data_IF_787093631926
#
_entry.id   IF_787093631926
#
_cell.length_a   1.000
_cell.length_b   1.000
_cell.length_c   1.000
_cell.angle_alpha   90.00
_cell.angle_beta   90.00
_cell.angle_gamma   90.00
#
_symmetry.space_group_name_H-M   'P 1'
#
loop_
_entity.id
_entity.type
_entity.pdbx_description
1 polymer ?
#
# COMPACT_ATOMS: atom_id res chain seq x y z
N UNK A 1 -20.95 71.20 -15.77
CA UNK A 1 -20.90 69.65 -15.42
C UNK A 1 -20.11 68.84 -15.76
N UNK A 2 -19.80 67.81 -14.69
CA UNK A 2 -19.39 66.69 -14.50
C UNK A 2 -17.88 66.38 -16.24
N UNK A 3 -17.00 66.10 -15.63
CA UNK A 3 -15.97 65.04 -16.37
C UNK A 3 -16.48 63.50 -16.80
N UNK A 4 -15.98 63.11 -17.80
CA UNK A 4 -15.42 61.73 -17.92
C UNK A 4 -14.33 61.75 -18.77
N UNK A 5 -13.05 61.50 -18.36
CA UNK A 5 -11.68 60.99 -19.29
C UNK A 5 -12.23 59.26 -18.86
N UNK A 6 -11.96 58.99 -20.44
CA UNK A 6 -11.66 57.05 -19.77
C UNK A 6 -10.49 56.88 -19.33
N UNK A 7 -9.62 56.47 -18.72
CA UNK A 7 -8.86 56.18 -18.01
C UNK A 7 -8.81 54.24 -18.88
N UNK A 8 -8.47 54.22 -19.59
CA UNK A 8 -8.51 53.01 -20.01
C UNK A 8 -6.93 51.86 -19.46
N UNK A 9 -7.72 51.22 -18.58
CA UNK A 9 -6.66 50.37 -17.37
C UNK A 9 -6.25 49.66 -18.45
N UNK A 10 -5.20 49.31 -18.57
CA UNK A 10 -4.64 48.22 -19.45
C UNK A 10 -4.36 47.23 -17.73
N UNK A 11 -5.44 46.35 -18.14
CA UNK A 11 -4.61 45.06 -17.07
C UNK A 11 -4.15 44.43 -17.73
N UNK A 12 -2.70 44.60 -17.58
CA UNK A 12 -1.71 43.25 -17.51
C UNK A 12 -2.18 42.12 -16.33
N UNK A 13 -2.75 41.54 -17.10
CA UNK A 13 -2.57 40.11 -16.71
C UNK A 13 -1.57 39.20 -16.77
N UNK A 14 -0.69 39.62 -15.59
CA UNK A 14 0.30 38.78 -15.51
C UNK A 14 0.17 37.41 -15.54
N UNK A 15 0.51 36.94 -16.13
CA UNK A 15 0.13 35.14 -16.42
C UNK A 15 1.11 34.60 -15.08
N UNK A 16 0.58 34.69 -13.95
CA UNK A 16 1.55 33.76 -13.33
C UNK A 16 2.08 32.58 -13.33
N UNK A 17 3.38 32.96 -13.60
CA UNK A 17 4.41 31.93 -13.69
C UNK A 17 4.21 31.10 -12.76
N UNK A 18 4.12 29.33 -13.20
CA UNK A 18 3.90 28.53 -12.23
C UNK A 18 4.55 28.72 -11.12
N UNK A 19 3.91 28.43 -10.10
CA UNK A 19 4.51 28.87 -8.74
C UNK A 19 5.58 27.42 -8.00
N UNK A 20 4.93 26.46 -8.49
CA UNK A 20 5.54 25.25 -8.59
C UNK A 20 5.15 24.75 -9.83
N UNK A 21 6.83 22.89 -9.21
CA UNK A 21 6.26 22.37 -10.13
C UNK A 21 6.18 20.79 -9.78
N UNK A 22 5.32 20.36 -10.12
CA UNK A 22 4.98 18.70 -9.32
C UNK A 22 5.99 17.75 -10.59
N UNK A 23 6.28 16.65 -10.34
CA UNK A 23 6.83 15.63 -11.27
C UNK A 23 6.94 14.67 -10.46
N UNK A 24 6.57 13.30 -10.92
CA UNK A 24 7.70 12.01 -11.18
C UNK A 24 8.15 11.83 -11.64
N UNK A 25 9.87 11.29 -10.97
CA UNK A 25 10.82 10.59 -11.65
C UNK A 25 11.43 9.46 -11.45
N UNK A 26 12.35 8.80 -12.55
CA UNK A 26 12.89 7.35 -12.01
C UNK A 26 14.26 7.80 -11.32
N UNK A 27 15.00 7.38 -10.22
CA UNK A 27 16.08 7.58 -9.59
C UNK A 27 16.48 6.38 -9.73
N UNK A 28 17.98 5.67 -9.80
CA UNK A 28 18.87 5.14 -9.27
C UNK A 28 20.18 5.40 -8.74
N UNK A 29 21.57 5.26 -8.55
CA UNK A 29 22.34 5.57 -8.33
C UNK A 29 23.06 6.57 -9.03
N UNK A 30 22.69 6.89 -10.57
CA UNK A 30 22.89 8.17 -11.01
C UNK A 30 22.10 9.15 -11.04
N UNK A 31 22.32 10.18 -11.17
CA UNK A 31 21.60 11.57 -11.02
C UNK A 31 21.06 12.18 -11.81
N UNK A 32 19.35 12.35 -11.45
CA UNK A 32 18.57 12.92 -12.82
C UNK A 32 18.50 14.58 -12.28
N UNK A 33 18.93 15.32 -13.13
CA UNK A 33 19.07 16.72 -12.80
C UNK A 33 17.18 17.37 -12.85
N UNK A 34 16.78 18.19 -12.09
CA UNK A 34 15.44 18.39 -11.72
C UNK A 34 15.47 19.92 -12.03
N UNK A 35 15.17 20.73 -13.25
CA UNK A 35 14.76 22.24 -13.20
C UNK A 35 14.37 22.97 -12.10
N UNK A 36 14.72 24.00 -11.82
CA UNK A 36 14.25 25.13 -10.79
C UNK A 36 14.69 26.84 -11.12
N UNK A 37 14.13 27.53 -10.68
CA UNK A 37 14.55 28.87 -10.16
C UNK A 37 15.34 29.14 -9.16
N UNK A 38 15.91 30.42 -9.15
CA UNK A 38 16.89 30.49 -7.75
C UNK A 38 16.09 31.02 -6.45
N UNK A 39 14.32 30.98 -6.48
CA UNK A 39 14.04 30.95 -5.06
C UNK A 39 13.58 29.89 -5.15
N UNK A 40 13.11 28.91 -5.96
CA UNK A 40 13.08 27.35 -5.12
C UNK A 40 13.78 26.88 -4.68
N UNK A 41 13.11 25.97 -3.79
CA UNK A 41 13.55 24.75 -3.64
C UNK A 41 12.88 23.49 -3.83
N UNK A 42 13.94 22.14 -3.60
CA UNK A 42 13.24 20.89 -4.30
C UNK A 42 12.33 19.95 -2.94
N UNK A 43 11.41 19.47 -2.93
CA UNK A 43 11.37 18.71 -1.68
C UNK A 43 10.84 17.41 -2.18
N UNK A 44 11.39 16.48 -2.22
CA UNK A 44 11.28 15.21 -2.51
C UNK A 44 10.21 14.09 -1.90
N UNK A 45 9.42 13.45 -2.28
CA UNK A 45 8.54 12.43 -1.89
C UNK A 45 9.56 11.00 -1.33
N UNK A 46 8.90 10.68 -1.17
CA UNK A 46 9.62 8.50 -0.47
C UNK A 46 9.68 7.91 -2.05
N UNK A 47 11.00 7.45 -2.07
CA UNK A 47 11.89 6.49 -3.13
C UNK A 47 9.94 5.06 -2.87
N UNK A 48 10.26 4.22 -3.99
CA UNK A 48 9.23 3.52 -4.12
C UNK A 48 10.23 2.38 -3.73
N UNK A 49 9.50 1.03 -3.38
CA UNK A 49 10.15 -0.36 -2.84
C UNK A 49 10.57 -1.40 -4.10
N UNK A 50 10.62 -0.80 -5.62
CA UNK A 50 10.20 -0.91 -6.67
C UNK A 50 12.48 -2.26 -6.39
N UNK A 51 13.13 -1.95 -5.79
CA UNK A 51 14.40 -2.79 -5.12
C UNK A 51 14.28 -2.84 -3.74
N UNK A 52 14.17 -3.93 -3.39
CA UNK A 52 14.60 -4.19 -1.70
C UNK A 52 16.10 -3.82 -1.16
N UNK A 53 16.86 -3.56 -2.00
CA UNK A 53 18.09 -2.74 -1.10
C UNK A 53 17.69 -1.10 -0.67
N UNK A 54 18.00 -1.14 1.01
CA UNK A 54 17.83 -0.06 1.72
C UNK A 54 18.56 1.34 1.17
N UNK A 55 17.71 2.29 1.38
CA UNK A 55 18.68 3.71 1.05
C UNK A 55 17.39 4.89 1.09
N UNK A 56 18.33 5.44 0.69
CA UNK A 56 17.58 7.42 0.65
C UNK A 56 17.13 8.36 -0.50
N UNK A 57 16.68 8.99 -0.92
CA UNK A 57 16.45 9.76 -2.27
C UNK A 57 17.02 10.91 -1.91
N UNK A 58 18.60 11.17 -2.46
CA UNK A 58 19.53 12.04 -2.18
C UNK A 58 19.20 13.82 -3.14
N UNK A 59 19.90 14.54 -2.45
CA UNK A 59 19.43 15.50 -3.23
C UNK A 59 20.67 16.78 -3.35
N UNK A 60 21.32 17.22 -4.21
CA UNK A 60 21.76 18.73 -4.31
C UNK A 60 21.49 19.77 -5.19
N UNK A 61 21.67 20.83 -4.85
CA UNK A 61 21.38 21.85 -5.73
C UNK A 61 22.87 22.36 -6.44
N UNK A 62 22.72 22.65 -7.40
CA UNK A 62 24.17 22.49 -7.98
C UNK A 62 24.04 23.58 -8.03
N UNK A 63 23.33 25.05 -8.11
CA UNK A 63 23.59 26.14 -7.92
C UNK A 63 23.35 27.08 -9.36
N UNK A 64 23.34 25.85 -10.42
CA UNK A 64 22.89 26.49 -11.69
C UNK A 64 21.48 26.70 -12.19
N UNK A 65 20.54 26.63 -11.48
CA UNK A 65 19.11 26.46 -11.78
C UNK A 65 18.70 24.67 -12.24
N UNK A 66 19.75 24.17 -11.31
CA UNK A 66 19.13 22.59 -11.72
C UNK A 66 19.25 22.17 -10.06
N UNK A 67 18.78 20.86 -9.48
CA UNK A 67 18.89 19.53 -8.30
C UNK A 67 19.12 18.89 -8.84
N UNK A 68 20.29 18.17 -8.61
CA UNK A 68 20.16 16.82 -8.82
C UNK A 68 19.53 15.82 -7.95
N UNK A 69 19.02 14.81 -7.96
CA UNK A 69 18.09 14.12 -7.33
C UNK A 69 18.79 12.49 -8.21
N UNK A 70 19.25 11.88 -6.57
CA UNK A 70 19.37 10.28 -6.98
C UNK A 70 18.71 9.05 -5.68
N UNK A 71 18.89 8.00 -5.99
CA UNK A 71 18.87 7.27 -4.92
C UNK A 71 20.51 6.90 -4.82
N UNK A 72 20.58 7.09 -3.04
CA UNK A 72 21.74 6.01 -2.59
C UNK A 72 21.36 5.16 -1.58
N UNK A 73 21.72 3.87 -1.81
CA UNK A 73 21.74 3.05 -0.79
C UNK A 73 22.92 3.68 0.44
N UNK A 74 22.78 2.51 1.67
CA UNK A 74 23.46 3.01 2.87
C UNK A 74 25.11 2.55 2.96
N UNK A 75 26.33 2.96 3.29
CA UNK A 75 27.05 3.07 2.97
C UNK A 75 28.00 1.17 2.70
N UNK A 76 26.90 0.69 3.76
CA UNK A 76 27.09 -1.03 3.96
C UNK A 76 26.84 -2.09 2.59
N UNK A 77 26.04 -0.81 1.47
CA UNK A 77 26.04 -1.64 0.34
C UNK A 77 26.72 -1.85 -0.66
N UNK A 78 26.50 -1.46 -2.11
CA UNK A 78 27.49 -1.85 -3.14
C UNK A 78 27.28 -0.18 -3.61
N UNK A 79 26.36 -0.03 -3.42
CA UNK A 79 26.09 1.52 -4.38
C UNK A 79 25.50 1.53 -5.77
N UNK A 80 25.40 0.24 -6.24
CA UNK A 80 24.40 -0.45 -7.16
C UNK A 80 22.84 -0.12 -7.10
N UNK A 81 21.74 0.47 -7.97
CA UNK A 81 20.57 0.10 -7.61
C UNK A 81 19.73 0.42 -8.34
N UNK A 82 18.62 -0.43 -8.55
CA UNK A 82 17.53 -0.29 -9.89
C UNK A 82 16.50 0.69 -9.55
N UNK A 83 16.02 1.44 -10.34
CA UNK A 83 15.06 2.80 -10.66
C UNK A 83 13.88 2.48 -9.47
N UNK A 84 14.31 3.32 -8.43
CA UNK A 84 13.10 4.04 -7.77
C UNK A 84 12.30 5.10 -8.10
N UNK A 85 10.89 4.99 -8.15
CA UNK A 85 10.20 6.40 -8.77
C UNK A 85 10.01 6.97 -6.94
N UNK A 86 10.48 8.71 -7.55
CA UNK A 86 10.09 9.24 -6.49
C UNK A 86 9.47 10.99 -7.08
N UNK A 87 8.64 11.23 -6.52
CA UNK A 87 8.03 12.24 -6.66
C UNK A 87 8.89 13.53 -6.32
N UNK A 88 8.72 14.88 -7.16
CA UNK A 88 9.34 15.77 -6.92
C UNK A 88 8.69 17.19 -6.67
N UNK A 89 8.86 18.10 -6.16
CA UNK A 89 7.84 19.18 -5.98
C UNK A 89 8.95 20.41 -5.47
N UNK A 90 9.08 21.16 -6.56
CA UNK A 90 9.90 22.50 -6.68
C UNK A 90 8.88 23.89 -6.29
N UNK A 91 9.25 24.64 -5.08
CA UNK A 91 8.31 25.28 -4.66
C UNK A 91 9.14 26.82 -4.12
N UNK A 92 8.54 27.91 -4.88
CA UNK A 92 9.41 29.37 -4.07
C UNK A 92 8.91 29.53 -2.38
N UNK A 93 10.65 30.05 -2.04
CA UNK A 93 10.56 29.83 -0.56
C UNK A 93 9.95 31.28 -0.13
N UNK A 94 9.12 30.89 1.29
CA UNK A 94 8.41 32.21 1.32
C UNK A 94 7.32 31.30 2.08
N UNK A 95 6.00 32.58 2.57
CA UNK A 95 4.96 32.10 2.97
C UNK A 95 3.89 32.32 2.12
N UNK A 96 2.82 30.91 1.83
CA UNK A 96 1.74 30.90 0.69
C UNK A 96 0.58 30.74 1.20
N UNK A 97 -0.31 31.81 1.14
CA UNK A 97 -1.83 31.54 2.02
C UNK A 97 -2.55 31.29 0.16
N UNK A 98 -3.12 30.32 1.08
CA UNK A 98 -4.10 29.86 -0.09
C UNK A 98 -5.52 29.91 -0.02
N UNK A 99 -6.60 29.91 -1.06
CA UNK A 99 -7.69 30.21 -1.41
C UNK A 99 -8.66 29.31 -0.66
N UNK A 100 -8.39 27.74 -0.29
CA UNK A 100 -8.94 26.85 0.65
C UNK A 100 -8.55 27.14 2.32
N UNK A 101 -7.79 28.44 2.09
CA UNK A 101 -7.53 28.48 3.79
C UNK A 101 -6.19 27.93 4.05
N UNK A 102 -5.11 27.15 3.52
CA UNK A 102 -4.22 26.58 4.26
C UNK A 102 -3.13 27.22 3.21
N UNK A 103 -2.05 27.22 4.49
CA UNK A 103 -0.75 28.25 4.17
C UNK A 103 0.50 27.36 4.59
N UNK A 104 1.02 27.12 3.67
CA UNK A 104 2.45 26.57 3.01
C UNK A 104 3.61 27.76 2.94
N UNK A 105 4.06 27.10 4.14
CA UNK A 105 5.82 27.67 4.66
C UNK A 105 6.67 27.05 4.03
N UNK A 106 7.57 27.56 2.99
CA UNK A 106 8.21 26.86 2.13
C UNK A 106 10.25 27.42 2.96
N UNK A 107 11.35 27.00 3.09
CA UNK A 107 12.26 27.12 3.82
C UNK A 107 13.54 26.43 3.42
N UNK A 108 15.00 26.96 3.73
CA UNK A 108 15.59 26.00 3.77
C UNK A 108 16.60 26.17 5.74
N UNK A 109 17.46 25.50 6.35
CA UNK A 109 17.66 24.91 7.21
C UNK A 109 19.23 24.48 7.15
N UNK A 110 20.39 24.51 7.85
CA UNK A 110 21.65 24.15 8.27
C UNK A 110 21.23 23.17 9.55
N UNK A 111 21.51 21.98 8.89
CA UNK A 111 21.57 20.67 10.20
C UNK A 111 23.06 20.09 10.01
N UNK A 112 23.27 19.16 11.31
CA UNK A 112 24.07 18.24 11.15
C UNK A 112 23.55 17.33 12.18
N UNK A 113 24.17 16.37 13.24
CA UNK A 113 23.86 15.14 13.29
C UNK A 113 23.34 15.73 14.96
N UNK A 114 23.31 16.86 15.39
CA UNK A 114 23.00 17.45 16.68
C UNK A 114 21.59 18.29 16.04
N UNK A 115 20.40 17.72 17.00
CA UNK A 115 19.45 18.52 17.41
C UNK A 115 19.37 19.84 17.51
N UNK A 116 18.71 20.26 16.29
CA UNK A 116 18.72 22.05 16.60
C UNK A 116 17.07 22.49 16.08
N UNK A 117 17.10 23.87 16.95
CA UNK A 117 15.49 24.20 16.76
C UNK A 117 15.21 25.54 15.87
N UNK A 118 14.25 25.08 15.01
CA UNK A 118 13.74 26.21 13.82
C UNK A 118 12.61 26.82 14.79
N UNK A 119 12.60 28.10 13.89
CA UNK A 119 11.11 28.37 13.97
C UNK A 119 10.07 29.42 12.62
N UNK A 120 9.40 28.77 12.25
CA UNK A 120 8.38 29.70 11.27
C UNK A 120 8.31 30.79 11.81
N UNK A 121 8.32 31.59 10.53
CA UNK A 121 8.47 33.00 10.02
C UNK A 121 7.16 33.73 11.09
N UNK A 122 6.15 32.97 10.91
CA UNK A 122 4.76 33.60 11.86
C UNK A 122 4.53 32.41 12.57
N UNK A 123 3.78 32.45 13.51
CA UNK A 123 3.04 31.50 14.62
C UNK A 123 1.78 30.83 13.03
N UNK A 124 2.00 29.91 13.47
CA UNK A 124 0.55 29.03 12.25
C UNK A 124 -0.62 28.85 13.12
N UNK A 125 -1.86 28.79 12.49
CA UNK A 125 -2.76 28.47 13.29
C UNK A 125 -3.09 27.54 14.17
N UNK A 126 -2.60 26.48 13.97
CA UNK A 126 -2.06 25.05 14.09
C UNK A 126 -1.29 24.27 13.87
N UNK A 127 -0.59 23.25 14.45
CA UNK A 127 0.41 22.60 14.14
C UNK A 127 0.43 21.83 13.21
N UNK A 128 1.60 22.52 12.04
CA UNK A 128 1.63 22.01 10.94
C UNK A 128 2.31 20.61 10.84
N UNK A 129 1.36 20.36 9.44
CA UNK A 129 2.39 18.77 9.04
C UNK A 129 3.98 19.76 8.26
N UNK A 130 5.18 19.56 8.58
CA UNK A 130 6.30 19.21 8.10
C UNK A 130 6.57 18.20 7.59
N UNK A 131 6.98 18.49 6.34
CA UNK A 131 8.36 17.60 5.24
C UNK A 131 9.19 17.89 5.37
N UNK A 132 10.77 17.82 5.04
CA UNK A 132 11.95 17.36 5.01
C UNK A 132 12.75 17.38 3.85
N UNK A 133 13.65 17.70 3.30
CA UNK A 133 14.42 17.12 1.88
C UNK A 133 15.87 17.72 1.90
N UNK A 134 16.45 16.84 1.82
CA UNK A 134 18.22 17.22 1.29
C UNK A 134 18.26 18.26 0.36
N UNK A 135 19.14 19.21 0.41
CA UNK A 135 19.30 19.97 -0.63
C UNK A 135 21.11 20.24 -0.91
N UNK A 136 21.89 19.22 -0.31
CA UNK A 136 23.42 18.97 0.39
C UNK A 136 23.73 17.13 0.03
N UNK A 137 24.38 17.49 -1.15
CA UNK A 137 25.22 15.60 -0.85
C UNK A 137 26.81 16.04 -0.93
N UNK A 138 27.08 16.25 0.12
CA UNK A 138 28.42 16.86 0.31
C UNK A 138 29.23 15.26 0.48
N UNK A 139 29.35 14.73 1.02
CA UNK A 139 29.69 14.05 1.85
C UNK A 139 29.57 12.20 1.47
N UNK A 140 29.41 11.82 0.12
CA UNK A 140 29.11 10.89 -0.32
C UNK A 140 28.43 9.62 0.25
N UNK A 141 28.21 10.13 2.04
CA UNK A 141 27.38 9.04 2.80
C UNK A 141 26.04 9.76 2.57
N UNK A 142 24.84 8.42 2.30
CA UNK A 142 23.16 8.51 2.19
C UNK A 142 23.18 8.96 4.36
N UNK A 143 22.07 10.05 3.70
CA UNK A 143 21.53 10.44 5.03
C UNK A 143 20.06 10.56 4.76
N UNK A 144 19.51 10.42 6.44
CA UNK A 144 17.79 11.01 6.26
C UNK A 144 17.99 12.12 7.50
N UNK A 145 16.77 12.96 7.02
CA UNK A 145 16.56 14.45 8.04
C UNK A 145 15.41 13.83 8.88
N UNK A 146 15.47 14.18 10.14
CA UNK A 146 14.73 13.57 11.14
C UNK A 146 14.08 14.85 11.71
N UNK A 147 12.89 14.68 12.03
CA UNK A 147 11.73 15.83 12.87
C UNK A 147 11.74 15.75 13.79
N UNK A 148 11.54 16.77 15.05
CA UNK A 148 10.85 16.45 16.50
C UNK A 148 10.62 17.33 16.81
N UNK A 149 9.10 17.83 17.79
CA UNK A 149 8.75 18.76 18.76
C UNK A 149 8.41 19.67 17.62
N UNK A 150 7.46 19.41 16.29
CA UNK A 150 6.61 20.23 15.39
C UNK A 150 5.59 20.69 16.54
N UNK A 151 5.67 22.31 16.41
CA UNK A 151 4.42 23.02 17.17
C UNK A 151 4.10 23.86 15.85
N UNK A 152 2.85 24.75 16.57
CA UNK A 152 2.55 26.70 15.72
C UNK A 152 3.80 26.89 15.39
N UNK A 153 4.89 26.83 16.23
CA UNK A 153 6.18 27.78 16.17
C UNK A 153 7.10 27.66 15.81
N UNK A 154 6.96 26.10 15.37
CA UNK A 154 8.36 25.92 14.71
C UNK A 154 8.45 24.00 14.87
N UNK A 155 10.10 23.80 14.84
CA UNK A 155 10.00 22.42 14.76
C UNK A 155 11.44 22.25 14.97
N UNK A 156 12.02 21.00 15.70
CA UNK A 156 13.01 20.42 15.75
C UNK A 156 14.30 19.87 14.74
N UNK A 157 15.07 19.72 13.99
CA UNK A 157 15.31 18.82 12.90
C UNK A 157 17.21 19.14 13.36
N UNK A 158 17.12 17.39 12.60
CA UNK A 158 18.55 16.90 12.58
C UNK A 158 19.07 16.28 11.41
N UNK A 159 20.39 15.25 10.94
CA UNK A 159 20.66 14.68 10.26
C UNK A 159 20.90 13.31 10.89
N UNK A 160 20.26 12.01 10.07
CA UNK A 160 20.77 10.84 10.79
C UNK A 160 21.69 10.48 9.33
N UNK A 161 22.90 9.79 9.68
CA UNK A 161 23.66 8.31 9.15
C UNK A 161 23.74 7.21 9.71
N UNK A 162 23.94 5.93 8.56
CA UNK A 162 23.82 4.97 8.66
C UNK A 162 24.68 4.41 9.90
N UNK A 163 23.96 3.88 11.36
CA UNK A 163 24.22 3.66 12.24
C UNK A 163 25.97 3.30 13.17
N UNK A 164 26.23 2.40 11.98
CA UNK A 164 27.78 1.89 12.04
C UNK A 164 28.70 2.91 11.63
N UNK A 165 29.65 3.81 11.87
CA UNK A 165 30.58 4.84 11.29
C UNK A 165 31.04 4.15 10.65
N UNK A 166 31.50 4.31 9.17
CA UNK A 166 32.54 4.55 8.20
C UNK A 166 33.44 4.91 8.44
N UNK A 167 34.98 4.43 8.43
CA UNK A 167 36.20 5.20 8.27
C UNK A 167 36.58 6.08 6.79
N UNK A 168 36.34 7.20 6.88
CA UNK A 168 36.61 8.35 6.02
C UNK A 168 35.59 8.91 5.92
N UNK A 169 34.43 8.44 5.68
CA UNK A 169 32.79 9.52 5.92
C UNK A 169 32.99 10.49 6.77
N UNK A 170 32.72 11.73 6.18
CA UNK A 170 32.70 12.54 7.31
C UNK A 170 31.40 12.88 7.30
N UNK A 171 30.92 13.51 8.96
CA UNK A 171 29.42 13.77 8.93
C UNK A 171 29.32 15.34 9.26
N UNK A 172 29.03 15.92 7.98
CA UNK A 172 29.67 17.76 7.83
C UNK A 172 27.55 17.87 8.22
N UNK A 173 27.51 19.20 7.84
CA UNK A 173 26.12 19.99 8.08
C UNK A 173 25.75 19.63 6.50
N UNK A 174 24.54 19.19 6.62
CA UNK A 174 23.69 19.41 5.47
C UNK A 174 22.76 20.30 5.52
N UNK A 175 22.41 20.83 3.96
CA UNK A 175 21.36 22.55 3.74
C UNK A 175 20.32 21.45 3.50
N UNK A 176 19.18 21.15 4.26
CA UNK A 176 17.69 21.11 4.07
C UNK A 176 16.50 22.16 3.90
N UNK A 177 15.87 21.90 2.64
CA UNK A 177 14.31 22.25 2.70
C UNK A 177 13.72 21.87 3.33
N UNK A 178 12.59 22.98 4.02
CA UNK A 178 11.29 22.17 4.82
C UNK A 178 10.15 22.86 3.48
N UNK A 179 9.23 22.24 3.91
CA UNK A 179 7.95 22.35 3.86
C UNK A 179 6.84 21.96 5.37
N UNK A 180 6.56 23.19 5.45
CA UNK A 180 5.33 23.60 6.57
C UNK A 180 3.94 23.60 6.38
N UNK A 181 2.98 22.63 6.06
CA UNK A 181 1.57 23.08 5.80
C UNK A 181 0.86 23.05 6.85
N UNK A 182 -0.12 23.91 6.93
CA UNK A 182 -1.00 24.37 8.11
C UNK A 182 -2.16 23.87 6.70
N UNK A 183 -3.04 22.56 7.01
CA UNK A 183 -3.82 22.92 6.02
C UNK A 183 -5.75 22.95 7.26
N UNK A 184 -6.91 23.80 7.09
CA UNK A 184 -7.71 23.40 7.56
C UNK A 184 -8.68 22.34 7.90
N UNK A 185 -8.31 21.40 6.72
CA UNK A 185 -8.71 20.47 6.93
C UNK A 185 -7.81 19.55 6.09
N UNK A 186 -7.91 18.08 6.07
CA UNK A 186 -7.76 17.14 5.44
C UNK A 186 -7.53 16.71 3.94
N UNK A 187 -7.96 17.46 3.53
CA UNK A 187 -8.26 17.80 1.78
C UNK A 187 -8.59 19.10 1.31
N UNK A 188 -8.05 19.50 0.59
CA UNK A 188 -8.15 20.49 -0.26
C UNK A 188 -7.61 20.75 -1.80
N UNK A 189 -7.41 22.02 -1.93
CA UNK A 189 -6.86 21.99 -3.69
C UNK A 189 -5.35 23.62 -3.17
N UNK A 190 -4.63 23.06 -4.23
CA UNK A 190 -4.09 24.26 -4.21
C UNK A 190 -4.48 25.51 -5.04
N UNK A 191 -4.27 26.40 -5.28
CA UNK A 191 -4.55 27.64 -6.03
C UNK A 191 -4.63 27.50 -7.69
N UNK A 192 -3.66 26.75 -8.18
CA UNK A 192 -3.31 26.34 -9.38
C UNK A 192 -4.41 24.88 -9.98
N UNK A 193 -5.07 24.56 -9.21
CA UNK A 193 -6.03 23.72 -8.89
C UNK A 193 -5.77 21.59 -8.28
N UNK A 194 -4.70 21.34 -8.66
CA UNK A 194 -4.45 20.36 -8.01
C UNK A 194 -4.95 19.88 -6.39
N UNK A 195 -5.02 18.63 -6.89
CA UNK A 195 -6.36 18.23 -5.41
C UNK A 195 -5.23 17.90 -4.22
N UNK A 196 -5.32 18.11 -2.91
CA UNK A 196 -4.32 17.60 -1.65
C UNK A 196 -4.96 17.00 -0.87
N UNK A 197 -4.41 15.67 -0.64
CA UNK A 197 -4.58 14.99 0.87
C UNK A 197 -3.12 14.94 1.99
N UNK A 198 -3.82 15.67 3.36
CA UNK A 198 -3.05 15.61 4.31
C UNK A 198 -3.07 14.74 5.44
N UNK A 199 -2.43 14.18 6.47
CA UNK A 199 -2.96 13.37 7.57
C UNK A 199 -1.28 13.18 8.31
N UNK A 200 -1.67 12.76 9.73
CA UNK A 200 -0.98 11.82 10.19
C UNK A 200 -1.06 10.32 10.20
N UNK A 201 -0.44 9.66 9.72
CA UNK A 201 -0.21 7.87 10.05
C UNK A 201 0.86 7.74 11.27
N UNK A 202 0.32 6.43 12.15
CA UNK A 202 1.24 5.68 13.09
C UNK A 202 1.53 4.88 12.48
N UNK A 203 3.25 4.40 12.17
CA UNK A 203 4.01 3.39 11.45
C UNK A 203 5.04 3.00 11.78
N UNK A 204 5.30 1.86 12.17
CA UNK A 204 6.85 0.78 11.92
C UNK A 204 6.81 0.36 10.70
N UNK A 205 7.80 -0.78 11.09
CA UNK A 205 8.17 -1.64 9.82
C UNK A 205 7.63 -2.20 9.14
N UNK A 206 6.38 -2.63 9.92
CA UNK A 206 5.30 -3.54 9.24
C UNK A 206 4.30 -2.10 8.17
N UNK A 207 4.47 -0.98 8.86
CA UNK A 207 3.34 -0.24 7.51
C UNK A 207 2.49 0.38 7.79
N UNK A 208 1.92 1.34 6.98
CA UNK A 208 1.05 1.91 7.15
C UNK A 208 0.39 2.31 5.78
N UNK A 209 -0.91 2.45 5.50
CA UNK A 209 -1.81 2.62 4.19
C UNK A 209 -1.71 4.58 4.58
N UNK A 210 -1.33 5.13 3.29
CA UNK A 210 -2.48 6.32 3.07
C UNK A 210 -2.69 6.45 1.37
N UNK A 211 -3.71 6.76 1.33
CA UNK A 211 -4.68 6.99 -0.49
C UNK A 211 -4.55 5.34 -0.80
N UNK A 212 -3.35 5.95 -2.04
CA UNK A 212 -3.19 4.63 -2.56
C UNK A 212 -1.61 3.76 -2.07
N UNK A 213 -1.45 4.87 -1.49
CA UNK A 213 0.31 3.94 -1.28
C UNK A 213 0.56 3.23 0.20
N UNK A 214 1.23 2.31 -0.03
CA UNK A 214 2.02 1.69 1.38
C UNK A 214 3.28 1.85 1.98
N UNK A 215 3.40 2.38 3.19
CA UNK A 215 4.47 3.19 3.33
C UNK A 215 5.10 2.36 4.75
N UNK A 216 6.29 1.73 4.60
CA UNK A 216 6.99 1.08 5.40
C UNK A 216 8.23 2.40 6.03
N UNK A 217 8.36 2.27 7.74
CA UNK A 217 9.94 2.66 7.99
C UNK A 217 10.73 1.37 7.62
N UNK A 218 11.63 1.72 7.01
CA UNK A 218 12.82 0.64 6.49
C UNK A 218 14.17 1.01 7.27
N UNK A 219 14.09 0.56 8.25
CA UNK A 219 15.55 0.39 8.60
C UNK A 219 17.14 0.16 8.26
N UNK A 220 17.92 0.72 8.76
CA UNK A 220 19.07 0.54 8.43
C UNK A 220 19.85 -0.44 9.17
N UNK A 221 21.16 -1.45 8.23
CA UNK A 221 21.50 -2.52 8.88
C UNK A 221 22.67 -2.64 9.21
N UNK A 222 23.55 -1.53 9.57
CA UNK A 222 25.06 -2.07 9.43
C UNK A 222 25.08 -2.16 10.66
N UNK A 223 24.61 -1.77 12.01
CA UNK A 223 24.79 -2.40 13.43
C UNK A 223 24.76 -3.62 13.68
N UNK A 224 23.39 -4.20 12.90
CA UNK A 224 22.95 -5.40 13.55
C UNK A 224 21.69 -6.00 11.92
N UNK A 225 21.53 -7.18 12.17
CA UNK A 225 20.68 -7.83 10.83
C UNK A 225 19.41 -7.44 11.05
N UNK A 226 18.76 -6.69 12.69
CA UNK A 226 17.60 -6.55 12.80
C UNK A 226 16.90 -5.69 11.58
N UNK A 227 15.31 -5.49 11.44
CA UNK A 227 14.92 -4.89 10.41
C UNK A 227 13.56 -4.40 11.23
N UNK A 228 13.72 -4.52 12.61
CA UNK A 228 12.56 -4.18 13.24
C UNK A 228 12.18 -2.66 14.03
N UNK A 229 11.69 -1.51 13.34
CA UNK A 229 11.70 -0.44 13.82
C UNK A 229 10.33 -0.57 14.55
N UNK A 230 10.58 0.46 15.79
CA UNK A 230 9.38 0.87 17.00
C UNK A 230 8.42 1.73 15.77
N UNK A 231 6.72 1.92 16.39
CA UNK A 231 6.02 2.80 15.98
C UNK A 231 6.56 4.40 15.78
N UNK A 232 6.22 5.22 14.72
CA UNK A 232 6.81 6.45 15.07
C UNK A 232 5.06 7.63 14.15
N UNK A 233 5.34 8.54 14.86
CA UNK A 233 4.27 9.55 13.99
C UNK A 233 4.53 10.52 12.84
N UNK A 234 3.91 10.03 11.21
CA UNK A 234 4.69 10.14 9.66
C UNK A 234 3.48 11.54 9.66
N UNK A 235 4.17 12.29 9.12
CA UNK A 235 3.29 13.47 8.25
C UNK A 235 2.89 12.69 6.83
N UNK A 236 1.95 12.75 6.07
CA UNK A 236 1.82 12.32 4.46
C UNK A 236 0.74 13.19 4.08
N UNK A 237 1.27 13.31 2.73
CA UNK A 237 1.03 14.18 1.79
C UNK A 237 0.77 13.76 0.27
N UNK A 238 -0.57 13.59 0.14
CA UNK A 238 -0.65 13.37 -1.36
C UNK A 238 -0.98 14.80 -2.39
N UNK A 239 -0.65 15.27 -3.20
CA UNK A 239 -0.67 16.43 -4.40
C UNK A 239 -0.92 16.18 -5.77
N UNK A 240 -2.29 15.58 -6.39
CA UNK A 240 -2.43 14.84 -7.41
C UNK A 240 -1.97 13.31 -7.51
N UNK A 241 -1.64 12.58 -6.37
CA UNK A 241 -1.28 11.58 -6.52
C UNK A 241 -0.06 11.25 -6.28
N UNK A 242 0.32 12.15 -6.21
CA UNK A 242 2.03 12.12 -5.86
C UNK A 242 2.66 12.27 -4.40
N UNK A 243 3.33 11.10 -3.57
CA UNK A 243 3.17 10.76 -2.15
C UNK A 243 4.94 11.92 -1.65
N UNK A 244 4.20 12.30 -0.24
CA UNK A 244 5.26 12.93 0.24
C UNK A 244 5.21 12.45 2.08
N UNK A 245 6.25 11.87 2.61
CA UNK A 245 6.12 11.61 3.97
C UNK A 245 7.57 11.92 4.65
N UNK A 246 6.93 12.37 6.41
CA UNK A 246 7.87 13.03 6.96
C UNK A 246 7.62 12.40 7.97
N UNK A 247 8.62 11.61 9.10
CA UNK A 247 8.36 10.99 10.51
C UNK A 247 8.70 12.31 11.13
N UNK A 248 7.81 12.73 12.16
CA UNK A 248 8.28 13.93 13.17
C UNK A 248 8.09 13.77 14.82
N UNK A 249 8.55 12.58 14.98
CA UNK A 249 8.77 11.80 16.51
C UNK A 249 10.11 10.73 15.80
N UNK A 250 10.94 11.00 16.84
CA UNK A 250 12.12 9.99 16.68
C UNK A 250 12.24 9.34 18.31
N UNK A 251 10.97 7.70 18.45
CA UNK A 251 11.41 7.36 19.40
C UNK A 251 11.93 6.23 19.37
N UNK A 252 12.18 5.16 17.98
CA UNK A 252 13.08 4.13 17.69
C UNK A 252 14.69 4.90 17.91
N UNK A 253 15.53 3.98 18.27
CA UNK A 253 17.33 4.58 18.38
C UNK A 253 17.98 4.44 16.86
N UNK A 254 17.23 3.49 16.01
CA UNK A 254 17.66 3.18 14.88
C UNK A 254 17.40 4.15 13.52
N UNK A 255 18.28 3.91 12.72
CA UNK A 255 17.75 4.99 11.40
C UNK A 255 17.33 3.98 10.85
N UNK A 256 16.19 5.03 10.54
CA UNK A 256 14.53 4.41 8.99
C UNK A 256 15.09 5.29 8.18
N UNK A 257 14.68 5.06 7.01
CA UNK A 257 13.92 5.33 5.57
C UNK A 257 12.40 5.49 5.60
N UNK A 258 11.99 6.08 5.13
CA UNK A 258 10.26 5.90 4.68
C UNK A 258 10.67 5.72 3.24
N UNK A 259 9.97 4.61 2.99
CA UNK A 259 9.94 3.51 1.80
C UNK A 259 8.53 3.26 0.88
N UNK A 260 7.74 3.55 0.30
CA UNK A 260 6.47 3.27 0.24
C UNK A 260 6.28 2.22 -1.45
N UNK A 261 5.44 1.43 -1.53
CA UNK A 261 5.04 1.08 -2.50
C UNK A 261 3.96 1.72 -3.28
N UNK A 262 4.70 2.23 -4.31
CA UNK A 262 3.66 3.78 -4.87
C UNK A 262 2.91 2.82 -6.08
N UNK A 263 3.03 1.67 -6.38
CA UNK A 263 1.98 1.04 -7.35
C UNK A 263 1.60 0.14 -6.14
N UNK A 264 1.31 0.46 -5.02
CA UNK A 264 0.33 -0.07 -4.60
C UNK A 264 -1.10 0.61 -5.25
N UNK A 265 -1.89 -0.34 -6.27
CA UNK A 265 -2.42 -0.30 -7.10
C UNK A 265 -3.55 0.54 -6.36
N UNK A 266 -3.94 1.88 -6.17
CA UNK A 266 -5.35 2.02 -6.41
C UNK A 266 -5.51 2.31 -7.91
N UNK A 267 -6.57 0.95 -8.35
CA UNK A 267 -7.41 1.07 -9.31
C UNK A 267 -8.18 2.10 -9.22
N UNK A 268 -8.09 2.81 -10.50
CA UNK A 268 -9.31 3.61 -10.88
C UNK A 268 -10.39 3.54 -10.16
N UNK A 269 -11.02 4.52 -8.91
CA UNK A 269 -12.37 4.03 -8.63
C UNK A 269 -13.37 3.77 -9.44
N UNK A 270 -14.30 2.89 -9.74
CA UNK A 270 -13.93 1.93 -9.47
C UNK A 270 -12.91 0.72 -9.30
N UNK A 271 -12.64 0.30 -8.00
CA UNK A 271 -11.72 -1.12 -7.74
C UNK A 271 -12.34 -2.04 -9.23
N UNK A 272 -11.82 -3.05 -9.47
CA UNK A 272 -12.26 -3.77 -10.13
C UNK A 272 -12.92 -4.97 -9.32
N UNK A 273 -14.00 -5.66 -9.88
CA UNK A 273 -15.01 -6.16 -9.11
C UNK A 273 -14.46 -7.57 -9.08
N UNK A 274 -13.50 -8.13 -9.30
CA UNK A 274 -12.80 -9.22 -9.54
C UNK A 274 -11.78 -9.48 -10.13
N UNK A 275 -10.82 -10.65 -9.37
CA UNK A 275 -9.34 -10.87 -10.17
C UNK A 275 -9.70 -11.14 -11.77
N UNK A 276 -10.72 -11.55 -12.18
CA UNK A 276 -11.03 -12.20 -13.32
C UNK A 276 -11.60 -10.59 -14.32
N UNK A 277 -12.44 -9.18 -13.78
CA UNK A 277 -12.14 -8.04 -14.01
C UNK A 277 -11.35 -7.46 -14.64
N UNK A 278 -10.19 -7.57 -13.32
CA UNK A 278 -9.04 -6.92 -13.39
C UNK A 278 -8.06 -7.76 -14.99
N UNK A 279 -8.08 -8.86 -14.56
CA UNK A 279 -7.32 -9.31 -15.92
C UNK A 279 -7.76 -8.99 -17.38
N UNK A 280 -9.06 -9.33 -17.09
CA UNK A 280 -9.43 -8.49 -18.78
C UNK A 280 -9.45 -7.48 -18.81
N UNK A 281 -9.14 -6.54 -18.22
CA UNK A 281 -8.69 -4.99 -18.65
C UNK A 281 -7.53 -4.68 -18.47
N UNK A 282 -6.72 -5.24 -17.68
CA UNK A 282 -5.17 -5.51 -17.28
C UNK A 282 -4.51 -6.59 -17.50
N UNK A 283 -4.08 -7.74 -18.91
CA UNK A 283 -3.94 -8.87 -19.18
C UNK A 283 -2.31 -9.20 -19.11
N UNK A 284 -1.71 -7.86 -18.23
CA UNK A 284 -0.36 -8.11 -18.05
C UNK A 284 0.02 -8.23 -15.87
N UNK A 285 -1.18 -8.31 -15.33
CA UNK A 285 -1.70 -8.23 -13.76
C UNK A 285 -0.65 -9.26 -13.57
N UNK A 286 0.18 -9.69 -13.07
CA UNK A 286 0.44 -10.61 -11.80
C UNK A 286 0.09 -11.26 -11.00
N UNK A 287 0.41 -12.66 -10.66
CA UNK A 287 -0.62 -13.08 -9.55
C UNK A 287 -0.17 -12.40 -8.03
N UNK A 288 -0.91 -12.37 -7.05
CA UNK A 288 -0.57 -11.05 -6.18
C UNK A 288 -1.52 -10.79 -5.29
N UNK A 289 -2.00 -9.88 -4.28
CA UNK A 289 -2.69 -9.08 -3.49
C UNK A 289 -3.18 -7.93 -4.05
N UNK A 290 -4.61 -7.85 -4.31
CA UNK A 290 -4.85 -6.93 -4.99
C UNK A 290 -6.47 -6.27 -4.15
N UNK A 291 -6.52 -5.05 -3.67
CA UNK A 291 -7.87 -4.29 -3.57
C UNK A 291 -9.13 -4.26 -5.16
N UNK A 292 -10.20 -4.98 -4.36
CA UNK A 292 -11.02 -5.28 -5.23
C UNK A 292 -12.67 -4.27 -4.62
N UNK A 293 -13.45 -4.20 -5.28
CA UNK A 293 -14.75 -3.74 -5.06
C UNK A 293 -15.89 -4.25 -5.92
N UNK A 294 -17.12 -5.22 -4.67
CA UNK A 294 -17.80 -6.00 -5.68
C UNK A 294 -18.68 -5.32 -6.00
N UNK A 295 -19.04 -4.26 -5.46
CA UNK A 295 -20.28 -3.24 -5.70
C UNK A 295 -19.80 -2.05 -6.02
N UNK A 296 -18.75 -1.73 -6.42
CA UNK A 296 -18.33 -0.30 -6.32
C UNK A 296 -18.55 0.84 -5.67
N UNK A 297 -19.04 1.65 -5.60
CA UNK A 297 -19.54 2.65 -5.09
C UNK A 297 -21.25 2.43 -4.50
N UNK A 298 -20.99 0.96 -4.05
CA UNK A 298 -22.44 0.50 -3.48
C UNK A 298 -21.96 0.24 -1.97
N UNK A 299 -22.70 -0.55 -0.95
CA UNK A 299 -22.73 -0.81 0.29
C UNK A 299 -21.29 -1.58 0.82
N UNK A 300 -20.95 -2.22 0.00
CA UNK A 300 -20.14 -3.27 0.47
C UNK A 300 -18.46 -2.65 0.51
N UNK A 301 -17.53 -2.34 1.57
CA UNK A 301 -16.22 -1.66 1.32
C UNK A 301 -15.43 -2.60 0.49
N UNK A 302 -15.05 -1.87 -0.33
CA UNK A 302 -12.96 -2.58 -1.18
C UNK A 302 -13.00 -3.22 0.06
N UNK A 303 -12.20 -4.08 -0.41
CA UNK A 303 -11.44 -5.26 0.44
C UNK A 303 -9.60 -6.16 -0.55
N UNK A 304 -9.13 -6.68 0.24
CA UNK A 304 -7.92 -7.03 -0.16
C UNK A 304 -7.72 -8.54 -0.50
N UNK A 305 -7.59 -8.93 -1.52
CA UNK A 305 -7.66 -10.75 -1.49
C UNK A 305 -6.62 -11.43 -2.35
N UNK A 306 -5.99 -12.42 -2.62
CA UNK A 306 -5.25 -12.81 -3.61
C UNK A 306 -5.99 -13.20 -4.85
N UNK A 307 -5.09 -12.87 -5.34
CA UNK A 307 -5.79 -13.26 -7.31
C UNK A 307 -4.31 -13.75 -7.89
N UNK A 308 -4.94 -15.03 -8.06
CA UNK A 308 -4.12 -16.23 -8.98
C UNK A 308 -4.41 -16.03 -10.85
N UNK A 309 -3.76 -15.16 -11.24
CA UNK A 309 -3.31 -14.60 -12.35
C UNK A 309 -2.98 -15.78 -13.71
N UNK A 310 -1.88 -16.81 -12.97
CA UNK A 310 -1.65 -17.40 -14.05
C UNK A 310 -1.99 -19.03 -14.36
N UNK A 311 -2.51 -19.93 -12.88
CA UNK A 311 -2.77 -21.14 -13.21
C UNK A 311 -4.41 -20.94 -13.97
N UNK A 312 -4.69 -22.34 -14.29
CA UNK A 312 -5.76 -22.82 -15.05
C UNK A 312 -6.60 -21.83 -16.06
N UNK A 313 -5.94 -20.24 -16.70
CA UNK A 313 -6.39 -19.24 -17.48
C UNK A 313 -6.41 -17.79 -16.38
N UNK A 314 -6.27 -18.31 -15.08
CA UNK A 314 -5.98 -16.97 -14.28
C UNK A 314 -7.65 -15.73 -13.73
N UNK A 315 -7.23 -14.67 -13.13
CA UNK A 315 -8.31 -13.85 -12.61
C UNK A 315 -9.53 -15.12 -11.91
N UNK A 316 -8.26 -15.40 -10.67
CA UNK A 316 -9.24 -15.95 -9.58
C UNK A 316 -9.11 -15.39 -8.63
N UNK A 317 -9.94 -15.26 -8.01
CA UNK A 317 -10.61 -14.11 -6.71
C UNK A 317 -10.15 -15.42 -5.26
N UNK A 318 -8.89 -15.06 -4.67
CA UNK A 318 -9.60 -15.73 -3.13
C UNK A 318 -10.61 -15.97 -2.34
N UNK A 319 -11.05 -16.07 -1.84
CA UNK A 319 -12.24 -16.21 -1.27
C UNK A 319 -12.34 -16.81 0.47
N UNK A 320 -11.51 -17.82 0.33
CA UNK A 320 -11.41 -18.55 1.28
C UNK A 320 -10.46 -19.87 1.38
N UNK A 321 -10.10 -20.15 3.01
CA UNK A 321 -8.76 -21.02 3.25
C UNK A 321 -9.44 -22.29 3.75
N UNK A 322 -9.10 -23.73 3.49
CA UNK A 322 -9.38 -24.54 4.66
C UNK A 322 -8.54 -25.33 4.49
N UNK A 323 -8.38 -25.90 6.29
CA UNK A 323 -7.18 -26.84 6.78
C UNK A 323 -5.90 -26.24 6.01
N UNK A 324 -5.71 -24.83 6.93
CA UNK A 324 -3.83 -24.56 7.17
C UNK A 324 -3.59 -25.30 7.57
N UNK A 325 -2.10 -26.01 7.28
CA UNK A 325 -0.83 -26.69 7.90
C UNK A 325 -0.73 -26.01 8.72
N UNK A 326 -0.34 -26.12 10.30
CA UNK A 326 0.13 -25.79 11.21
C UNK A 326 -1.37 -25.33 12.18
N UNK A 327 -2.68 -25.03 11.81
CA UNK A 327 -3.59 -24.46 12.52
C UNK A 327 -3.81 -25.26 14.18
N UNK A 328 -4.16 -24.94 15.04
CA UNK A 328 -4.38 -26.40 16.01
C UNK A 328 -5.87 -26.50 15.79
N UNK A 329 -5.78 -27.75 15.62
CA UNK A 329 -7.14 -28.42 15.35
C UNK A 329 -7.51 -29.23 16.61
N UNK A 330 -7.00 -29.04 17.99
CA UNK A 330 -7.13 -30.05 18.61
C UNK A 330 -8.29 -29.60 19.75
N UNK A 331 -9.57 -29.15 19.51
CA UNK A 331 -10.74 -28.87 20.23
C UNK A 331 -11.79 -29.02 19.74
N UNK A 332 -11.38 -30.20 18.32
CA UNK A 332 -12.99 -30.25 17.65
C UNK A 332 -13.95 -30.55 17.93
N UNK A 333 -14.56 -31.08 18.91
CA UNK A 333 -15.82 -31.99 18.87
C UNK A 333 -16.86 -31.03 20.15
N UNK A 334 -17.06 -29.96 20.22
CA UNK A 334 -18.14 -29.62 20.89
C UNK A 334 -18.53 -27.80 20.69
N UNK A 335 -17.21 -27.49 20.24
CA UNK A 335 -17.70 -25.87 19.97
C UNK A 335 -16.99 -25.07 18.56
N UNK A 336 -16.43 -25.46 17.61
CA UNK A 336 -15.82 -25.33 16.81
C UNK A 336 -15.60 -24.03 16.30
N UNK A 337 -15.70 -22.70 17.30
CA UNK A 337 -14.54 -21.85 17.77
C UNK A 337 -13.48 -21.86 16.96
N UNK A 338 -12.82 -21.05 16.22
CA UNK A 338 -11.99 -20.69 15.69
C UNK A 338 -11.64 -21.45 14.69
N UNK A 339 -12.34 -22.48 13.77
CA UNK A 339 -11.83 -23.33 12.51
C UNK A 339 -12.35 -22.64 11.52
N UNK A 340 -12.77 -21.68 11.30
CA UNK A 340 -12.92 -20.56 10.23
C UNK A 340 -13.27 -18.91 10.82
N UNK A 341 -12.13 -18.29 9.85
CA UNK A 341 -12.19 -17.01 10.75
C UNK A 341 -12.57 -16.12 9.35
N UNK A 342 -13.74 -15.20 9.71
CA UNK A 342 -14.77 -14.84 9.17
C UNK A 342 -13.87 -13.44 8.74
N UNK A 343 -13.18 -12.85 7.28
CA UNK A 343 -12.40 -11.37 7.67
C UNK A 343 -13.36 -10.82 6.80
N UNK A 344 -12.87 -9.57 6.34
CA UNK A 344 -13.01 -8.59 5.24
C UNK A 344 -11.99 -8.56 4.44
N UNK A 345 -10.68 -8.73 4.37
CA UNK A 345 -9.46 -9.06 3.94
C UNK A 345 -8.98 -10.43 3.90
N UNK A 346 -8.30 -11.27 3.37
CA UNK A 346 -7.67 -12.21 2.86
C UNK A 346 -6.18 -11.43 2.77
N UNK A 347 -5.16 -10.94 3.57
CA UNK A 347 -3.88 -10.65 3.34
C UNK A 347 -2.68 -11.70 3.82
N UNK A 348 -3.11 -12.90 4.49
CA UNK A 348 -2.36 -13.80 4.87
C UNK A 348 -2.67 -15.46 4.46
N UNK A 349 -2.09 -16.37 4.69
CA UNK A 349 -2.48 -17.61 4.83
C UNK A 349 -2.17 -18.41 5.55
N UNK A 350 -2.06 -17.74 6.85
CA UNK A 350 -1.84 -19.06 8.25
C UNK A 350 -2.99 -19.30 8.89
N UNK A 351 -4.26 -18.41 8.83
CA UNK A 351 -5.41 -19.57 9.35
C UNK A 351 -6.26 -19.94 8.17
N UNK A 352 -7.60 -20.32 8.69
CA UNK A 352 -8.78 -20.42 7.45
C UNK A 352 -9.41 -19.21 7.55
N UNK A 353 -8.81 -18.19 7.26
CA UNK A 353 -9.82 -17.17 6.60
C UNK A 353 -10.56 -17.39 5.18
N UNK A 354 -11.77 -16.50 5.85
CA UNK A 354 -13.36 -16.65 4.28
C UNK A 354 -13.31 -15.26 4.40
N UNK A 355 -14.02 -14.98 3.11
CA UNK A 355 -14.51 -13.75 3.37
C UNK A 355 -16.48 -14.12 3.92
N UNK A 356 -16.27 -12.58 4.26
CA UNK A 356 -17.90 -12.22 4.91
C UNK A 356 -18.95 -13.20 4.43
N UNK A 357 -20.03 -13.58 5.14
CA UNK A 357 -21.15 -14.15 3.91
C UNK A 357 -21.97 -13.26 2.86
N UNK A 358 -22.01 -12.42 3.44
CA UNK A 358 -22.47 -10.88 2.20
C UNK A 358 -21.35 -11.13 1.36
N UNK A 359 -19.93 -10.61 1.05
CA UNK A 359 -19.30 -10.72 0.40
C UNK A 359 -19.33 -11.79 -0.58
N UNK A 360 -19.03 -13.52 0.42
CA UNK A 360 -19.45 -14.56 -0.47
C UNK A 360 -20.67 -15.01 -1.18
N UNK A 361 -21.76 -14.51 -0.86
CA UNK A 361 -23.17 -14.21 -1.42
C UNK A 361 -23.08 -13.40 -2.49
N UNK A 362 -22.38 -12.70 -2.52
CA UNK A 362 -22.48 -11.62 -3.90
C UNK A 362 -21.32 -12.45 -5.04
N UNK A 363 -20.45 -12.92 -4.59
CA UNK A 363 -19.64 -14.07 -5.41
C UNK A 363 -20.54 -14.83 -5.68
N UNK A 364 -20.62 -15.69 -5.12
CA UNK A 364 -21.41 -16.65 -5.43
C UNK A 364 -22.63 -17.12 -6.63
N UNK A 365 -23.23 -15.68 -6.40
CA UNK A 365 -23.92 -15.72 -7.37
C UNK A 365 -23.49 -14.59 -8.56
N UNK A 366 -22.35 -14.00 -8.84
CA UNK A 366 -22.16 -12.91 -9.77
C UNK A 366 -20.84 -13.80 -10.68
N UNK A 367 -19.94 -14.84 -10.32
CA UNK A 367 -19.15 -15.38 -10.84
C UNK A 367 -19.76 -16.72 -11.34
N UNK A 368 -18.76 -17.43 -12.33
CA UNK A 368 -19.53 -18.57 -13.25
C UNK A 368 -18.14 -19.86 -12.89
N UNK A 369 -17.66 -19.67 -12.18
CA UNK A 369 -16.74 -20.76 -11.91
C UNK A 369 -16.10 -21.18 -10.53
N UNK A 370 -15.66 -22.17 -9.84
CA UNK A 370 -15.04 -22.25 -8.74
C UNK A 370 -14.02 -23.46 -8.90
N UNK A 371 -12.94 -22.52 -8.33
CA UNK A 371 -11.51 -23.53 -8.57
C UNK A 371 -11.06 -23.93 -6.94
N UNK A 372 -10.79 -25.08 -6.71
CA UNK A 372 -10.12 -25.44 -5.74
C UNK A 372 -8.82 -26.11 -5.75
N UNK A 373 -8.14 -25.69 -5.31
CA UNK A 373 -6.51 -25.74 -5.21
C UNK A 373 -6.01 -26.36 -4.08
N UNK A 374 -5.20 -27.62 -4.11
CA UNK A 374 -4.23 -28.21 -2.71
C UNK A 374 -2.93 -27.56 -3.37
N UNK A 375 -1.87 -26.67 -2.96
CA UNK A 375 -0.97 -26.58 -4.10
C UNK A 375 0.21 -27.58 -3.77
N UNK A 376 0.47 -27.94 -2.54
CA UNK A 376 1.60 -28.47 -1.91
C UNK A 376 1.57 -30.44 -2.47
N UNK A 377 0.19 -30.67 -2.68
CA UNK A 377 0.26 -32.06 -3.25
C UNK A 377 -0.13 -31.86 -5.06
N UNK A 378 0.02 -30.78 -5.63
CA UNK A 378 -0.38 -30.09 -6.88
C UNK A 378 -2.06 -30.79 -7.29
N UNK A 379 -2.82 -30.88 -6.83
CA UNK A 379 -4.56 -31.26 -6.77
C UNK A 379 -5.05 -30.07 -6.85
N UNK A 380 -6.31 -30.06 -7.92
CA UNK A 380 -7.34 -29.07 -8.03
C UNK A 380 -8.63 -29.65 -8.79
N UNK A 381 -9.84 -29.13 -8.54
CA UNK A 381 -10.85 -29.11 -8.97
C UNK A 381 -11.19 -27.91 -9.53
N UNK A 382 -12.02 -28.04 -10.98
CA UNK A 382 -12.75 -26.83 -11.34
C UNK A 382 -14.17 -26.92 -11.29
N UNK A 383 -14.95 -26.59 -10.67
CA UNK A 383 -16.56 -26.63 -10.58
C UNK A 383 -16.88 -25.34 -11.79
N UNK A 384 -18.41 -25.19 -12.39
CA UNK A 384 -19.07 -24.85 -12.50
C UNK A 384 -19.99 -24.29 -11.27
N UNK A 385 -19.87 -23.26 -10.48
CA UNK A 385 -21.04 -22.61 -9.53
C UNK A 385 -22.85 -23.28 -9.86
N UNK A 386 -23.23 -22.90 -10.70
CA UNK A 386 -24.25 -23.38 -11.50
C UNK A 386 -24.46 -24.70 -10.92
N UNK A 387 -23.90 -25.83 -11.34
CA UNK A 387 -23.68 -27.25 -10.87
C UNK A 387 -23.64 -27.38 -9.34
N UNK A 388 -22.82 -26.71 -8.77
CA UNK A 388 -22.63 -26.67 -7.42
C UNK A 388 -23.87 -26.16 -6.64
N UNK A 389 -24.81 -25.40 -6.94
CA UNK A 389 -25.80 -24.82 -6.34
C UNK A 389 -27.33 -25.56 -6.40
N UNK A 390 -26.83 -26.47 -7.23
CA UNK A 390 -28.22 -27.57 -7.15
C UNK A 390 -27.56 -29.29 -6.80
N UNK A 391 -26.30 -29.13 -5.93
CA UNK A 391 -25.97 -30.29 -5.77
C UNK A 391 -26.86 -31.16 -4.99
N UNK A 392 -27.46 -32.43 -5.10
CA UNK A 392 -28.54 -33.13 -4.07
C UNK A 392 -28.33 -33.35 -2.91
N UNK A 393 -27.12 -33.71 -1.69
CA UNK A 393 -27.36 -33.90 -0.76
C UNK A 393 -27.24 -32.48 0.19
N UNK A 394 -25.72 -31.29 -0.11
CA UNK A 394 -25.98 -30.02 0.23
C UNK A 394 -25.47 -29.07 -0.51
N UNK A 395 -26.23 -28.47 -1.48
CA UNK A 395 -25.97 -27.81 -2.11
C UNK A 395 -24.95 -27.02 -2.23
N UNK A 396 -24.27 -25.68 -3.10
CA UNK A 396 -23.39 -24.49 -2.70
C UNK A 396 -24.00 -23.91 -1.17
N UNK A 397 -23.21 -23.66 -0.07
CA UNK A 397 -23.71 -23.09 0.77
C UNK A 397 -23.67 -21.40 0.92
N UNK A 398 -24.72 -20.72 1.75
CA UNK A 398 -24.22 -18.97 1.60
C UNK A 398 -23.10 -18.35 2.64
N UNK A 399 -22.68 -19.61 3.20
CA UNK A 399 -21.29 -19.73 3.98
C UNK A 399 -20.32 -20.26 3.72
N UNK A 400 -19.18 -20.10 3.05
CA UNK A 400 -17.66 -20.28 3.60
C UNK A 400 -17.21 -20.67 4.43
N UNK A 401 -17.53 -20.59 6.19
CA UNK A 401 -17.36 -20.46 7.08
C UNK A 401 -18.20 -22.30 7.21
N UNK A 402 -18.50 -21.67 9.07
CA UNK A 402 -19.58 -23.43 9.12
C UNK A 402 -20.62 -23.06 9.16
N UNK A 403 -21.54 -24.25 8.52
CA UNK A 403 -22.96 -24.04 8.36
C UNK A 403 -23.66 -24.26 9.80
N UNK A 404 -24.45 -23.33 10.20
CA UNK A 404 -25.13 -23.13 11.86
C UNK A 404 -26.18 -23.76 11.61
N UNK A 405 -26.90 -24.08 10.85
CA UNK A 405 -27.99 -24.07 10.45
C UNK A 405 -28.22 -26.15 10.34
N UNK A 406 -26.68 -27.31 9.84
CA UNK A 406 -26.93 -28.21 9.76
C UNK A 406 -25.86 -28.76 11.34
N UNK A 407 -26.08 -30.70 11.20
CA UNK A 407 -25.62 -31.03 11.91
C UNK A 407 -24.01 -31.90 12.01
N UNK A 408 -23.73 -32.36 12.89
CA UNK A 408 -22.40 -33.09 12.68
C UNK A 408 -21.78 -32.70 11.59
N UNK A 409 -21.13 -33.81 11.16
CA UNK A 409 -20.22 -33.23 9.54
C UNK A 409 -20.56 -32.61 8.81
N UNK A 410 -22.18 -32.22 8.63
CA UNK A 410 -22.41 -31.62 7.30
C UNK A 410 -22.39 -30.09 7.55
N UNK A 411 -22.21 -29.57 8.63
CA UNK A 411 -21.79 -28.17 9.34
C UNK A 411 -20.36 -27.88 8.67
N UNK A 412 -19.57 -28.76 8.00
CA UNK A 412 -18.04 -28.41 7.68
C UNK A 412 -18.07 -28.59 6.15
N UNK A 413 -19.03 -28.75 5.41
CA UNK A 413 -19.30 -29.35 3.97
C UNK A 413 -19.61 -27.94 3.18
N UNK A 414 -18.99 -27.39 2.15
CA UNK A 414 -18.88 -26.16 1.27
C UNK A 414 -20.43 -26.59 0.48
N UNK A 415 -20.41 -28.07 -0.01
CA UNK A 415 -21.07 -28.51 -1.06
C UNK A 415 -21.36 -29.84 -1.09
N UNK A 416 -22.10 -30.73 -1.33
CA UNK A 416 -22.26 -32.25 -1.61
C UNK A 416 -22.98 -32.90 -2.50
N UNK A 417 -22.50 -33.85 -3.37
CA UNK A 417 -23.46 -34.39 -4.58
C UNK A 417 -23.19 -35.53 -4.12
N UNK A 418 -24.54 -36.69 -3.87
CA UNK A 418 -24.12 -37.49 -4.01
C UNK A 418 -25.87 -38.58 -4.85
N UNK A 419 -25.68 -38.91 -5.54
CA UNK A 419 -26.40 -39.91 -6.30
C UNK A 419 -28.04 -39.82 -6.18
N UNK A 420 -27.73 -40.53 -4.67
CA UNK A 420 -28.81 -40.99 -3.69
C UNK A 420 -28.61 -41.20 -2.27
N UNK A 421 -28.91 -41.36 -1.21
CA UNK A 421 -28.83 -41.78 -0.29
C UNK A 421 -27.89 -41.00 0.81
N UNK A 422 -27.33 -40.06 -0.06
CA UNK A 422 -26.59 -38.47 0.83
C UNK A 422 -25.96 -39.36 2.23
N UNK A 423 -24.71 -40.13 1.96
CA UNK A 423 -24.63 -41.05 2.50
C UNK A 423 -22.93 -40.74 2.83
N UNK A 424 -22.17 -40.11 2.29
CA UNK A 424 -20.94 -40.59 1.96
C UNK A 424 -20.06 -41.37 2.01
N UNK A 425 -19.92 -42.40 1.47
CA UNK A 425 -20.10 -43.83 1.75
C UNK A 425 -19.99 -44.34 -0.14
N UNK A 426 -19.04 -45.63 -0.50
CA UNK A 426 -18.95 -45.99 -1.63
C UNK A 426 -18.16 -44.73 -2.43
N UNK A 427 -18.55 -44.71 -3.67
CA UNK A 427 -17.69 -43.91 -5.24
C UNK A 427 -18.65 -43.39 -6.07
N UNK A 428 -20.00 -42.46 -5.39
CA UNK A 428 -21.07 -41.84 -6.21
C UNK A 428 -21.00 -40.49 -5.40
N UNK A 429 -20.26 -40.03 -4.64
CA UNK A 429 -20.48 -38.73 -4.33
C UNK A 429 -19.45 -37.86 -4.59
N UNK A 430 -19.22 -36.56 -4.49
CA UNK A 430 -18.64 -35.20 -4.57
C UNK A 430 -18.92 -34.20 -4.07
N UNK A 431 -17.42 -33.49 -3.08
CA UNK A 431 -17.87 -32.87 -1.87
C UNK A 431 -16.74 -32.31 -2.09
N UNK A 432 -16.93 -30.81 -1.11
CA UNK A 432 -15.95 -30.06 -0.33
C UNK A 432 -16.07 -29.95 1.10
N UNK A 433 -15.19 -30.63 1.64
CA UNK A 433 -15.41 -30.41 3.66
C UNK A 433 -14.61 -29.85 3.97
N UNK A 434 -14.16 -29.86 5.47
CA UNK A 434 -13.29 -28.61 5.87
C UNK A 434 -12.01 -28.98 5.25
N UNK A 435 -11.69 -30.36 4.87
CA UNK A 435 -10.15 -30.74 4.69
C UNK A 435 -9.65 -31.59 3.32
N UNK A 436 -10.92 -31.68 2.70
CA UNK A 436 -10.48 -32.76 1.47
C UNK A 436 -11.39 -32.36 0.45
N UNK A 437 -10.93 -32.20 -0.94
CA UNK A 437 -11.33 -32.33 -1.56
C UNK A 437 -11.94 -33.86 -2.38
N UNK A 438 -13.11 -34.41 -2.90
CA UNK A 438 -13.69 -35.63 -2.99
C UNK A 438 -14.38 -35.35 -4.47
N UNK A 439 -13.67 -36.69 -5.27
CA UNK A 439 -13.98 -36.59 -6.50
C UNK A 439 -14.70 -38.08 -6.93
N UNK A 440 -14.97 -38.97 -6.45
CA UNK A 440 -15.90 -40.05 -6.73
C UNK A 440 -16.83 -40.24 -7.75
N UNK A 441 -17.74 -38.92 -7.95
CA UNK A 441 -18.66 -38.88 -8.87
C UNK A 441 -17.74 -37.55 -9.68
N UNK A 442 -17.21 -38.13 -10.81
CA UNK A 442 -16.36 -37.14 -11.84
C UNK A 442 -17.64 -35.82 -12.44
N UNK A 443 -18.90 -36.29 -12.36
CA UNK A 443 -20.03 -35.27 -13.31
C UNK A 443 -19.98 -33.48 -12.47
N UNK A 444 -19.54 -33.34 -11.35
CA UNK A 444 -19.42 -32.48 -10.94
C UNK A 444 -18.44 -31.36 -11.19
N UNK A 445 -17.16 -32.00 -11.21
CA UNK A 445 -16.19 -31.23 -12.05
C UNK A 445 -15.78 -30.72 -13.28
N UNK A 446 -15.81 -30.15 -13.89
CA UNK A 446 -15.64 -29.59 -15.49
C UNK A 446 -14.27 -30.29 -15.48
N UNK A 447 -13.26 -29.82 -14.76
CA UNK A 447 -11.81 -30.75 -15.21
C UNK A 447 -11.12 -30.73 -13.54
N UNK A 448 -10.62 -31.61 -13.57
CA UNK A 448 -9.93 -31.96 -12.30
C UNK A 448 -9.07 -33.02 -12.49
N UNK A 449 -7.71 -33.41 -11.53
CA UNK A 449 -6.80 -34.30 -11.37
C UNK A 449 -6.89 -34.84 -9.88
N UNK A 450 -7.81 -34.40 -8.95
CA UNK A 450 -8.19 -35.45 -7.92
C UNK A 450 -9.17 -36.38 -8.46
N UNK A 451 -8.10 -37.91 -7.97
CA UNK A 451 -8.58 -39.34 -8.38
C UNK A 451 -8.76 -39.71 -7.01
N UNK A 452 -10.15 -39.69 -6.65
CA UNK A 452 -11.11 -40.61 -5.96
C UNK A 452 -11.12 -39.30 -4.60
N UNK A 453 -10.06 -38.91 -4.04
CA UNK A 453 -9.78 -37.62 -2.60
C UNK A 453 -8.59 -37.29 -2.62
N UNK A 454 -8.46 -35.56 -2.52
CA UNK A 454 -7.34 -35.04 -1.93
C UNK A 454 -7.08 -34.57 -0.55
N UNK A 455 -6.38 -35.11 0.02
CA UNK A 455 -6.85 -34.78 1.70
C UNK A 455 -5.66 -34.08 2.36
N UNK A 456 -6.21 -33.59 3.29
CA UNK A 456 -5.30 -32.82 4.21
C UNK A 456 -3.77 -32.22 4.29
N UNK A 457 -4.62 -31.50 2.96
CA UNK A 457 -3.89 -30.12 2.67
C UNK A 457 -4.42 -28.40 2.43
N UNK A 458 -3.70 -27.57 2.70
CA UNK A 458 -4.49 -26.06 2.97
C UNK A 458 -5.06 -26.34 1.19
N UNK A 459 -6.58 -25.86 1.59
CA UNK A 459 -7.18 -25.92 0.08
C UNK A 459 -7.01 -24.13 -0.10
N UNK A 460 -6.90 -23.96 -0.87
CA UNK A 460 -7.26 -22.33 -1.44
C UNK A 460 -8.84 -22.44 -2.16
N UNK A 461 -9.64 -21.84 -2.17
CA UNK A 461 -10.91 -21.86 -3.14
C UNK A 461 -11.32 -20.13 -3.66
N UNK A 462 -10.79 -20.27 -4.78
CA UNK A 462 -11.24 -19.29 -5.65
C UNK A 462 -12.48 -19.57 -6.59
N UNK A 463 -12.38 -18.26 -6.96
CA UNK A 463 -13.87 -17.63 -7.98
C UNK A 463 -13.24 -16.76 -9.11
N UNK A 464 -14.16 -17.04 -10.05
CA UNK A 464 -13.72 -16.20 -11.23
C UNK A 464 -15.51 -15.90 -11.99
#
# INVERSE_FOLDING_TARGET
>A
MFKKTLLTCCILAGASAQAFNLAEITVTDQSVAVPKTAQQVLVTGVASLNDAEPGNVMVSDNGDGTVSVRFAEWDYLDGTHQGETVSTLTLDKGRHEMADGSIWEVGSIEVGTSQKAFRFTQQLPQMPYLFLSGQSDANQSSYVARASNVNQLGFSAYVEYQEQSVAGRATTQQSIAYLAVYAPNKEGALDSGEAYNIDQVVMDHTGAAFKQHELILSEEQSKDAELTHIEEVVNVLTIDGHLFAQDVTSYGSDTVSIRANKDAITLPSPYYASCNALLQNEPQSPSGFYVLDQDGNGVMPEFTTYCNMDEHGGGWTLVGLRRVVGYNYANSNTTLDGWFEATQNITSFDANYHLTDAQWVNYKNSMQEMLMVMPAINNYAIADLSVLNIANCIPLQDTLGENKDRTGEARFRLFWHETSGCSGSGTDYTMLNYANIYNFNGAMYKSSNVNGYAASQVTYIYVR
#
